data_IF_330542966209
#
_entry.id   IF_330542966209
#
_cell.length_a   1.000
_cell.length_b   1.000
_cell.length_c   1.000
_cell.angle_alpha   90.00
_cell.angle_beta   90.00
_cell.angle_gamma   90.00
#
_symmetry.space_group_name_H-M   'P 1'
#
loop_
_entity.id
_entity.type
_entity.pdbx_description
1 polymer ?
#
# COMPACT_ATOMS: atom_id res chain seq x y z
N UNK A 1 20.60 20.41 2.12
CA UNK A 1 20.78 21.24 3.65
C UNK A 1 21.96 21.17 4.56
N UNK A 2 22.15 22.13 5.47
CA UNK A 2 23.05 22.40 6.15
C UNK A 2 22.83 20.74 7.40
N UNK A 3 21.98 20.99 7.76
CA UNK A 3 20.99 19.76 8.78
C UNK A 3 20.43 18.83 7.37
N UNK A 4 20.25 17.60 7.45
CA UNK A 4 19.38 16.90 6.63
C UNK A 4 18.08 16.21 7.45
N UNK A 5 16.61 16.27 7.68
CA UNK A 5 16.13 15.25 8.37
C UNK A 5 15.35 14.42 7.59
N UNK A 6 15.25 12.88 7.78
CA UNK A 6 14.50 12.03 7.42
C UNK A 6 13.90 10.81 7.77
N UNK A 7 12.37 11.05 7.53
CA UNK A 7 12.11 9.96 8.49
C UNK A 7 12.10 8.37 7.83
N UNK A 8 12.06 7.44 8.74
CA UNK A 8 13.55 6.26 8.26
C UNK A 8 11.87 5.15 7.60
N UNK A 9 10.76 5.55 7.62
CA UNK A 9 9.74 5.13 7.11
C UNK A 9 8.79 5.97 6.26
N UNK A 10 8.36 5.59 4.94
CA UNK A 10 7.81 6.18 3.99
C UNK A 10 6.54 6.89 4.82
N UNK A 11 6.13 5.95 5.81
CA UNK A 11 4.23 5.87 5.92
C UNK A 11 4.50 5.31 7.26
N UNK A 12 3.58 5.40 8.45
CA UNK A 12 3.61 4.64 9.36
C UNK A 12 2.12 4.26 9.76
N UNK A 13 2.06 3.11 10.31
CA UNK A 13 0.43 2.70 10.95
C UNK A 13 0.59 2.76 12.30
N UNK A 14 -0.08 4.03 13.03
CA UNK A 14 -0.39 3.89 14.37
C UNK A 14 -1.94 3.15 14.77
N UNK A 15 -1.46 1.98 15.20
CA UNK A 15 -2.73 0.92 16.27
C UNK A 15 -3.46 1.48 17.28
N UNK A 16 -4.48 1.42 17.44
CA UNK A 16 -5.66 1.95 18.20
C UNK A 16 -5.03 0.78 19.66
N UNK A 17 -4.77 2.19 20.53
CA UNK A 17 -4.18 2.12 21.95
C UNK A 17 -2.92 1.49 22.10
N UNK A 18 -1.68 1.54 20.96
CA UNK A 18 -0.51 1.36 21.09
C UNK A 18 0.55 2.82 20.71
N UNK A 19 1.79 2.82 21.55
CA UNK A 19 2.31 4.11 20.96
C UNK A 19 2.38 4.08 19.86
N UNK A 20 2.97 5.42 19.39
CA UNK A 20 3.39 5.04 17.98
C UNK A 20 5.52 5.55 18.17
N UNK A 21 5.83 4.25 17.45
CA UNK A 21 7.33 4.50 17.38
C UNK A 21 7.76 4.90 16.03
N UNK A 22 8.70 6.10 15.96
CA UNK A 22 9.01 6.61 14.82
C UNK A 22 10.26 7.08 14.67
N UNK A 23 10.74 7.08 14.07
CA UNK A 23 12.64 7.00 13.76
C UNK A 23 13.02 8.32 12.74
N UNK A 24 13.89 9.21 13.14
CA UNK A 24 14.11 10.60 12.24
C UNK A 24 15.52 10.29 12.21
N UNK A 25 16.03 9.95 10.92
CA UNK A 25 17.42 9.97 10.65
C UNK A 25 18.06 11.72 10.29
N UNK A 26 19.01 11.86 11.06
CA UNK A 26 19.48 13.40 10.71
C UNK A 26 21.06 13.14 10.53
N UNK A 27 20.85 13.67 8.79
CA UNK A 27 22.42 13.92 8.52
C UNK A 27 22.92 15.57 8.36
N UNK A 28 23.53 15.50 9.08
CA UNK A 28 25.17 16.87 9.30
C UNK A 28 25.63 16.62 7.87
N UNK A 29 25.19 17.91 7.03
CA UNK A 29 26.24 17.88 5.50
C UNK A 29 27.28 19.20 6.11
N UNK A 30 26.84 20.29 6.85
CA UNK A 30 27.81 20.55 7.38
C UNK A 30 29.35 20.76 8.34
N UNK A 31 30.75 21.29 7.67
CA UNK A 31 31.35 21.22 8.86
C UNK A 31 31.67 21.75 10.05
N UNK A 32 30.35 22.81 10.38
CA UNK A 32 30.26 22.96 11.62
C UNK A 32 29.69 21.93 12.64
N UNK A 33 30.28 21.71 13.60
CA UNK A 33 29.34 20.74 14.73
C UNK A 33 28.16 21.86 15.28
N UNK A 34 27.09 20.79 15.03
CA UNK A 34 25.93 21.42 16.08
C UNK A 34 25.87 20.51 17.91
N UNK A 35 25.71 21.46 18.42
CA UNK A 35 25.45 20.81 20.08
C UNK A 35 24.36 21.80 20.46
N UNK A 36 23.46 21.10 21.46
CA UNK A 36 22.79 21.60 22.25
C UNK A 36 21.42 21.74 21.16
N UNK A 37 20.83 20.77 20.50
CA UNK A 37 19.51 21.12 19.87
C UNK A 37 18.86 20.69 20.42
N UNK A 38 17.16 20.59 19.10
CA UNK A 38 15.79 20.36 19.68
C UNK A 38 15.86 19.77 18.17
N UNK A 39 15.24 18.48 18.36
CA UNK A 39 14.32 18.07 17.36
C UNK A 39 13.14 17.89 18.06
N UNK A 40 12.26 18.57 17.23
CA UNK A 40 10.37 18.75 17.60
C UNK A 40 9.80 17.94 16.07
N UNK A 41 8.73 17.36 16.70
CA UNK A 41 7.80 16.53 15.79
C UNK A 41 6.43 17.57 15.73
N UNK A 42 6.13 17.87 14.46
CA UNK A 42 5.09 19.01 14.72
C UNK A 42 3.92 18.04 14.03
N UNK A 43 2.89 18.86 14.04
CA UNK A 43 1.38 18.58 13.57
C UNK A 43 0.31 19.41 13.63
N UNK A 44 0.19 20.10 12.15
CA UNK A 44 -0.55 21.28 11.88
C UNK A 44 -0.11 22.57 13.43
N UNK A 45 1.38 22.79 13.51
CA UNK A 45 1.56 23.85 14.01
C UNK A 45 2.12 23.51 15.40
N UNK A 46 1.46 22.63 15.88
CA UNK A 46 1.59 21.82 17.98
C UNK A 46 2.75 20.62 17.52
N UNK A 47 2.79 21.25 18.57
CA UNK A 47 4.52 19.82 18.94
C UNK A 47 3.78 18.96 19.52
N UNK A 48 3.88 17.98 18.78
CA UNK A 48 3.29 16.66 19.60
C UNK A 48 4.67 15.64 19.99
N UNK A 49 6.26 15.98 19.95
CA UNK A 49 6.92 15.45 20.95
C UNK A 49 8.04 16.60 20.73
N UNK A 50 9.08 16.08 21.80
CA UNK A 50 10.74 16.99 21.14
C UNK A 50 11.56 16.30 22.15
N UNK A 51 12.89 16.26 21.43
CA UNK A 51 13.89 15.39 21.89
C UNK A 51 15.06 16.32 21.70
N UNK A 52 15.77 16.32 22.89
CA UNK A 52 16.77 17.18 23.07
C UNK A 52 17.96 16.67 22.42
N UNK A 53 19.16 16.85 21.65
CA UNK A 53 19.78 16.67 21.14
C UNK A 53 21.57 17.33 21.31
N UNK A 54 22.20 17.06 22.50
CA UNK A 54 23.50 17.18 22.79
C UNK A 54 24.77 17.37 21.98
N UNK A 55 24.49 16.62 21.19
CA UNK A 55 25.81 16.15 19.91
C UNK A 55 25.12 14.76 18.86
N UNK A 56 25.41 15.28 17.74
CA UNK A 56 25.53 14.24 16.75
C UNK A 56 26.79 13.56 16.50
N UNK A 57 26.01 12.01 16.73
CA UNK A 57 27.92 11.09 16.67
C UNK A 57 28.27 10.36 15.23
N UNK A 58 28.03 11.47 14.52
CA UNK A 58 29.03 11.92 13.39
C UNK A 58 28.21 12.14 12.59
N UNK A 59 28.53 12.13 11.19
CA UNK A 59 27.63 12.51 10.35
C UNK A 59 26.21 12.76 10.04
N UNK A 60 25.81 10.95 10.23
CA UNK A 60 24.65 10.52 10.42
C UNK A 60 24.68 9.54 11.79
N UNK A 61 22.86 10.45 12.24
CA UNK A 61 22.57 9.35 13.49
C UNK A 61 21.14 10.03 13.49
N UNK A 62 20.75 8.54 14.40
CA UNK A 62 19.07 8.20 14.25
C UNK A 62 18.89 8.52 15.74
N UNK A 63 17.53 9.36 15.56
CA UNK A 63 16.83 9.53 16.64
C UNK A 63 15.55 9.05 16.63
N UNK A 64 15.33 8.33 17.85
CA UNK A 64 13.95 7.82 18.37
C UNK A 64 12.47 8.35 18.74
N UNK A 65 11.58 8.16 18.14
CA UNK A 65 10.62 9.07 18.98
C UNK A 65 9.65 8.01 19.23
N UNK A 66 8.88 8.20 20.58
CA UNK A 66 7.59 7.51 20.94
C UNK A 66 6.41 8.80 20.87
N UNK A 67 5.12 8.58 20.39
CA UNK A 67 4.37 9.74 20.31
C UNK A 67 2.93 8.31 21.17
N UNK A 68 3.01 9.20 22.45
CA UNK A 68 1.99 8.27 23.08
C UNK A 68 0.76 8.13 22.97
N UNK A 69 -0.11 7.13 23.15
CA UNK A 69 -0.85 6.25 22.52
C UNK A 69 -2.13 7.98 23.30
N UNK A 70 -2.06 8.32 24.21
CA UNK A 70 -3.00 9.30 24.66
C UNK A 70 -2.78 10.25 23.96
N UNK A 71 -2.03 11.42 23.32
CA UNK A 71 -2.00 11.85 22.63
C UNK A 71 -2.18 11.73 21.25
N UNK A 72 -2.24 10.79 20.41
CA UNK A 72 -2.56 10.13 19.06
C UNK A 72 -3.70 9.99 19.17
N UNK A 73 -4.79 9.20 20.21
CA UNK A 73 -6.41 9.50 20.72
C UNK A 73 -6.87 10.70 21.09
N UNK A 74 -6.48 12.12 21.06
CA UNK A 74 -6.86 13.26 21.46
C UNK A 74 -7.19 13.72 19.79
N UNK A 75 -6.32 13.19 18.79
CA UNK A 75 -6.31 13.57 17.15
C UNK A 75 -7.47 13.05 16.70
N UNK A 76 -8.60 14.26 16.13
CA UNK A 76 -9.78 13.58 15.59
C UNK A 76 -9.64 13.57 13.63
N UNK A 77 -8.55 12.66 13.11
CA UNK A 77 -7.72 12.67 12.37
C UNK A 77 -7.87 11.35 11.84
N UNK A 78 -7.60 10.63 10.56
CA UNK A 78 -7.24 9.12 10.41
C UNK A 78 -6.07 9.00 9.76
N UNK A 79 -5.20 10.41 8.96
CA UNK A 79 -4.09 10.87 8.53
C UNK A 79 -3.27 12.13 8.85
N UNK A 80 -2.47 11.74 9.73
CA UNK A 80 -1.32 12.57 10.39
C UNK A 80 -0.08 12.93 9.36
N UNK A 81 -0.39 14.42 8.93
CA UNK A 81 1.18 14.55 8.28
C UNK A 81 2.01 15.56 9.04
N UNK A 82 3.09 14.14 9.66
CA UNK A 82 4.12 14.99 11.16
C UNK A 82 5.39 15.64 10.40
N UNK A 83 5.78 16.40 10.87
CA UNK A 83 6.72 17.31 10.20
C UNK A 83 7.91 17.21 11.46
N UNK A 84 9.38 17.16 10.52
CA UNK A 84 10.51 17.04 11.90
C UNK A 84 11.13 18.55 11.32
N UNK A 85 11.40 19.09 12.83
CA UNK A 85 12.51 20.53 13.23
C UNK A 85 13.08 20.44 13.92
N UNK A 86 14.68 20.69 13.37
CA UNK A 86 15.96 20.25 14.23
C UNK A 86 15.67 21.87 14.34
N UNK A 87 15.90 22.60 15.87
CA UNK A 87 16.00 24.09 16.06
C UNK A 87 17.55 23.59 17.03
N UNK A 88 18.78 24.44 16.34
CA UNK A 88 19.43 25.01 16.99
C UNK A 88 20.52 26.08 16.65
N UNK A 89 21.14 26.20 17.36
CA UNK A 89 22.16 28.34 16.98
C UNK A 89 21.06 28.72 16.82
N UNK A 90 19.98 29.16 17.23
CA UNK A 90 18.45 30.17 16.40
C UNK A 90 18.33 30.00 15.43
N UNK A 91 18.45 28.69 14.48
CA UNK A 91 18.11 28.07 12.99
C UNK A 91 17.25 27.17 13.42
N UNK A 92 16.39 26.88 12.54
CA UNK A 92 15.58 25.53 12.33
C UNK A 92 15.86 24.90 11.17
N UNK A 93 15.78 23.77 10.87
CA UNK A 93 16.35 22.93 9.87
C UNK A 93 15.04 21.50 9.21
N UNK A 94 14.11 21.84 8.75
CA UNK A 94 12.85 21.06 8.29
C UNK A 94 13.03 20.69 6.86
N UNK A 95 14.08 19.96 6.54
CA UNK A 95 14.31 19.53 4.65
C UNK A 95 15.00 18.89 5.06
N UNK A 96 14.53 17.63 3.77
CA UNK A 96 15.45 16.48 3.54
C UNK A 96 16.08 16.57 1.89
N UNK A 97 17.06 16.49 2.04
CA UNK A 97 17.29 16.49 0.23
C UNK A 97 16.69 14.96 -0.57
N UNK A 98 16.04 15.39 -1.79
CA UNK A 98 15.44 14.54 -2.73
C UNK A 98 16.96 14.59 -3.65
N UNK A 99 17.71 13.31 -3.84
CA UNK A 99 18.14 13.13 -5.23
C UNK A 99 17.24 12.13 -6.12
N UNK A 100 17.19 12.92 -7.52
CA UNK A 100 16.66 11.37 -8.62
C UNK A 100 18.54 11.64 -9.23
N UNK A 101 18.50 10.28 -10.15
CA UNK A 101 19.58 9.65 -10.53
C UNK A 101 18.82 8.70 -11.32
N UNK A 102 19.31 8.99 -12.44
CA UNK A 102 18.92 7.87 -13.47
C UNK A 102 20.32 7.80 -14.38
N UNK A 103 20.79 6.83 -15.30
CA UNK A 103 22.02 6.37 -16.13
C UNK A 103 21.90 7.47 -17.03
N UNK A 104 20.98 8.06 -17.63
CA UNK A 104 20.82 8.61 -18.63
C UNK A 104 20.22 10.37 -18.66
N UNK A 105 20.43 10.34 -17.46
CA UNK A 105 19.88 11.91 -17.12
C UNK A 105 20.67 12.47 -16.14
N UNK A 106 21.01 14.34 -16.16
CA UNK A 106 21.49 14.55 -15.17
C UNK A 106 21.05 14.47 -13.67
N UNK A 107 21.91 14.66 -12.98
CA UNK A 107 21.41 14.22 -11.28
C UNK A 107 20.90 15.36 -11.50
N UNK A 108 19.06 15.44 -10.75
CA UNK A 108 18.39 16.83 -9.97
C UNK A 108 18.58 16.20 -8.17
N UNK A 109 18.75 17.37 -7.94
CA UNK A 109 18.66 17.81 -6.30
C UNK A 109 17.38 18.93 -6.19
N UNK A 110 16.92 18.74 -4.93
CA UNK A 110 15.94 19.95 -4.26
C UNK A 110 16.20 19.20 -3.15
N UNK A 111 14.97 20.38 -2.33
CA UNK A 111 15.06 20.07 -0.62
C UNK A 111 13.76 20.44 -0.81
N UNK A 112 12.63 19.21 0.33
CA UNK A 112 11.49 19.13 0.55
C UNK A 112 11.51 19.37 1.47
N UNK A 113 10.24 19.44 2.22
CA UNK A 113 9.74 19.43 3.36
C UNK A 113 10.21 18.19 4.02
N UNK A 114 10.23 17.95 5.44
CA UNK A 114 10.91 16.50 6.31
C UNK A 114 9.59 16.29 6.79
N UNK A 115 8.67 15.52 6.13
CA UNK A 115 7.37 15.44 6.16
C UNK A 115 7.48 13.58 6.18
N UNK A 116 6.23 13.10 7.01
CA UNK A 116 5.72 11.59 6.80
C UNK A 116 4.68 11.60 6.85
N UNK A 117 4.06 10.64 6.40
CA UNK A 117 2.50 9.96 6.62
C UNK A 117 2.22 9.29 7.85
N UNK A 118 1.13 9.22 8.97
CA UNK A 118 0.66 8.56 9.83
C UNK A 118 -0.53 8.34 9.48
N UNK A 119 -0.73 7.07 9.36
CA UNK A 119 -2.59 6.43 9.00
C UNK A 119 -2.76 5.97 10.24
N UNK A 120 -3.89 6.54 10.78
CA UNK A 120 -4.16 6.05 12.21
C UNK A 120 -5.73 5.81 11.97
N UNK A 121 -6.53 4.49 12.45
CA UNK A 121 -7.84 4.25 12.57
C UNK A 121 -7.55 2.52 12.87
N UNK A 122 -8.90 2.02 13.32
CA UNK A 122 -9.02 0.74 13.28
C UNK A 122 -8.71 0.03 11.71
N UNK A 123 -7.38 -0.13 11.36
CA UNK A 123 -7.19 -1.17 10.94
C UNK A 123 -6.84 -2.08 11.17
N UNK A 124 -7.48 -3.69 10.58
CA UNK A 124 -7.61 -4.68 10.90
C UNK A 124 -6.88 -5.46 9.75
N UNK A 125 -5.97 -6.73 10.23
CA UNK A 125 -5.47 -7.73 9.24
C UNK A 125 -5.97 -9.08 9.82
N UNK A 126 -6.28 -9.99 9.22
CA UNK A 126 -6.11 -11.52 9.21
C UNK A 126 -5.06 -12.18 8.87
N UNK A 127 -4.91 -11.96 7.76
CA UNK A 127 -3.57 -11.93 7.09
C UNK A 127 -2.18 -11.81 7.60
N UNK A 128 -1.62 -12.66 7.41
CA UNK A 128 -0.10 -13.07 8.89
C UNK A 128 1.01 -12.80 7.56
N UNK A 129 0.91 -14.04 6.40
CA UNK A 129 1.92 -14.39 5.61
C UNK A 129 1.20 -13.86 3.94
N UNK A 130 1.91 -13.28 3.41
CA UNK A 130 1.83 -12.74 1.91
C UNK A 130 2.88 -13.00 1.10
N UNK A 131 2.55 -14.48 -0.10
CA UNK A 131 3.23 -14.21 -1.33
C UNK A 131 2.71 -13.28 -2.18
N UNK A 132 4.16 -12.14 -2.42
CA UNK A 132 3.96 -11.04 -3.65
C UNK A 132 4.90 -11.85 -5.06
N UNK A 133 4.07 -11.52 -6.11
CA UNK A 133 4.92 -11.64 -7.61
C UNK A 133 4.89 -10.42 -8.02
N UNK A 134 5.46 -10.10 -8.09
CA UNK A 134 6.53 -8.35 -8.48
C UNK A 134 5.55 -8.27 -9.72
N UNK A 135 5.30 -6.96 -10.18
CA UNK A 135 5.22 -6.38 -10.99
C UNK A 135 5.58 -4.93 -11.78
N UNK A 136 5.28 -4.08 -12.18
CA UNK A 136 6.39 -3.01 -12.84
C UNK A 136 6.76 -2.20 -11.34
N UNK A 137 6.68 -2.50 -10.35
CA UNK A 137 6.86 -2.00 -9.22
C UNK A 137 6.00 -1.34 -8.40
N UNK A 138 5.32 -1.27 -7.29
CA UNK A 138 4.84 -0.82 -6.21
C UNK A 138 5.27 -1.13 -4.84
N UNK A 139 4.33 0.13 -4.27
CA UNK A 139 4.74 0.10 -2.42
C UNK A 139 3.77 -0.95 -1.81
N UNK A 140 3.40 -1.67 -2.49
CA UNK A 140 2.52 -3.04 -1.67
C UNK A 140 2.67 -4.05 -0.84
N UNK A 141 4.62 -3.89 -1.49
CA UNK A 141 5.38 -5.27 -0.18
C UNK A 141 5.26 -4.23 1.23
N UNK A 142 5.92 -3.33 0.55
CA UNK A 142 6.46 -2.62 1.55
C UNK A 142 5.63 -2.12 2.72
N UNK A 143 4.14 -1.36 1.92
CA UNK A 143 3.12 -0.90 3.18
C UNK A 143 2.73 -2.55 3.57
N UNK A 144 2.39 -3.78 3.15
CA UNK A 144 2.18 -5.01 4.41
C UNK A 144 3.31 -5.27 5.23
N UNK A 145 4.37 -5.30 5.17
CA UNK A 145 5.91 -5.35 5.71
C UNK A 145 5.33 -4.35 7.00
N UNK A 146 4.71 -2.98 6.99
CA UNK A 146 4.77 -2.05 7.93
C UNK A 146 3.06 -2.13 8.40
N UNK A 147 2.42 -2.78 7.85
CA UNK A 147 0.79 -3.70 8.69
C UNK A 147 1.34 -4.61 9.21
N UNK A 148 2.13 -5.18 9.59
CA UNK A 148 2.93 -5.95 10.27
C UNK A 148 3.03 -7.43 10.00
N UNK A 149 2.50 -7.77 8.51
CA UNK A 149 2.25 -8.80 7.58
C UNK A 149 4.09 -9.00 6.89
N UNK A 150 4.08 -10.23 7.00
CA UNK A 150 4.99 -11.24 6.57
C UNK A 150 4.71 -10.80 5.13
N UNK A 151 5.73 -10.58 4.24
CA UNK A 151 5.86 -10.55 2.82
C UNK A 151 7.40 -11.18 2.15
N UNK A 152 6.83 -12.49 1.29
CA UNK A 152 7.68 -12.76 0.63
C UNK A 152 7.70 -12.47 -0.84
N UNK A 153 8.91 -12.01 -1.36
CA UNK A 153 8.66 -12.11 -3.00
C UNK A 153 8.56 -13.28 -3.29
N UNK A 154 7.90 -13.65 -4.27
CA UNK A 154 7.62 -15.14 -4.82
C UNK A 154 8.97 -14.90 -5.84
N UNK A 155 9.29 -16.35 -5.99
CA UNK A 155 10.97 -16.58 -6.99
C UNK A 155 10.30 -18.15 -8.04
N UNK A 156 11.25 -18.34 -8.72
CA UNK A 156 10.55 -19.58 -10.15
C UNK A 156 10.62 -20.49 -8.78
N UNK A 157 11.67 -20.98 -8.06
CA UNK A 157 11.99 -22.09 -6.99
C UNK A 157 10.97 -22.30 -6.72
N UNK A 158 9.42 -21.18 -6.06
CA UNK A 158 8.59 -21.27 -4.48
C UNK A 158 7.67 -22.08 -5.64
N UNK A 159 7.19 -22.24 -6.61
CA UNK A 159 6.11 -22.52 -7.73
C UNK A 159 6.72 -24.18 -7.97
N UNK A 160 7.82 -24.37 -8.43
CA UNK A 160 8.21 -25.84 -8.12
C UNK A 160 9.48 -25.93 -7.38
N UNK A 161 8.67 -27.01 -6.54
CA UNK A 161 9.40 -27.50 -5.44
C UNK A 161 10.96 -28.28 -6.01
N UNK A 162 12.09 -28.33 -6.16
CA UNK A 162 13.09 -29.29 -6.50
C UNK A 162 12.55 -30.35 -5.43
N UNK A 163 12.62 -31.37 -6.42
CA UNK A 163 12.59 -32.84 -5.62
C UNK A 163 11.58 -33.40 -5.16
N UNK A 164 9.82 -33.04 -6.20
CA UNK A 164 8.42 -34.28 -5.59
C UNK A 164 8.10 -33.63 -4.63
N UNK A 165 8.03 -32.56 -3.54
CA UNK A 165 7.59 -32.17 -2.84
C UNK A 165 6.10 -31.44 -3.14
N UNK A 166 5.62 -30.87 -2.60
CA UNK A 166 3.98 -29.71 -2.43
C UNK A 166 4.63 -28.47 -2.91
N UNK A 167 4.63 -27.76 -3.77
CA UNK A 167 5.14 -26.35 -4.29
C UNK A 167 4.71 -25.28 -2.51
N UNK A 168 5.68 -24.48 -2.30
CA UNK A 168 5.68 -23.47 -1.54
C UNK A 168 4.40 -22.59 -1.17
N UNK A 169 3.38 -22.84 -2.06
CA UNK A 169 2.48 -21.68 -2.30
C UNK A 169 1.36 -21.64 -0.41
N UNK A 170 1.24 -23.29 -0.09
CA UNK A 170 0.12 -23.11 1.18
C UNK A 170 0.62 -22.81 2.02
N UNK A 171 2.06 -22.53 2.38
CA UNK A 171 1.83 -21.35 3.37
C UNK A 171 1.43 -19.96 3.56
N UNK A 172 0.85 -19.51 2.47
CA UNK A 172 0.24 -17.86 2.42
C UNK A 172 -0.90 -18.14 2.54
N UNK A 173 -1.45 -16.99 3.63
CA UNK A 173 -2.92 -17.09 3.52
C UNK A 173 -3.19 -16.30 2.79
N UNK A 174 -2.66 -15.19 1.63
CA UNK A 174 -2.93 -14.65 0.23
C UNK A 174 -1.50 -14.75 -0.31
N UNK A 175 -2.24 -14.82 -1.70
CA UNK A 175 -1.14 -14.34 -2.82
C UNK A 175 -1.47 -13.16 -3.51
N UNK A 176 -1.12 -11.92 -3.93
CA UNK A 176 -1.19 -10.88 -4.30
C UNK A 176 -0.10 -10.92 -5.26
N UNK A 177 -0.90 -10.25 -7.02
CA UNK A 177 0.01 -10.57 -7.92
C UNK A 177 0.28 -8.26 -8.08
N UNK A 178 1.01 -8.36 -8.32
CA UNK A 178 1.52 -7.11 -8.33
C UNK A 178 0.72 -6.26 -9.61
N UNK A 179 1.10 -4.74 -9.27
CA UNK A 179 0.41 -4.16 -10.84
C UNK A 179 1.17 -4.80 -11.94
N UNK A 180 0.39 -4.78 -13.10
CA UNK A 180 1.04 -5.09 -14.63
C UNK A 180 1.70 -6.19 -14.34
N UNK A 181 1.83 -7.12 -13.46
CA UNK A 181 2.33 -8.74 -13.25
C UNK A 181 2.28 -9.72 -14.57
N UNK A 182 1.37 -8.64 -15.50
CA UNK A 182 0.92 -10.25 -16.77
C UNK A 182 1.86 -9.44 -17.76
N UNK A 183 2.18 -7.97 -17.18
CA UNK A 183 3.15 -6.91 -18.07
C UNK A 183 4.57 -7.61 -18.45
N UNK A 184 4.77 -7.86 -17.78
CA UNK A 184 6.50 -7.34 -16.42
C UNK A 184 7.16 -8.78 -16.21
N UNK A 185 6.82 -9.90 -15.30
CA UNK A 185 6.68 -10.94 -15.49
C UNK A 185 6.57 -11.98 -16.22
N UNK A 186 7.32 -12.44 -17.37
CA UNK A 186 7.35 -13.57 -18.63
C UNK A 186 7.40 -14.85 -18.14
N UNK A 187 7.56 -15.10 -16.89
CA UNK A 187 7.49 -16.56 -16.11
C UNK A 187 5.63 -16.43 -15.77
N UNK A 188 5.35 -15.53 -16.13
CA UNK A 188 3.86 -15.87 -15.60
C UNK A 188 2.69 -16.91 -16.01
N UNK A 189 2.95 -17.17 -17.22
CA UNK A 189 2.06 -17.68 -17.77
C UNK A 189 2.53 -19.66 -17.40
N UNK A 190 3.36 -19.87 -16.62
CA UNK A 190 3.95 -21.12 -16.44
C UNK A 190 3.21 -20.87 -14.66
N UNK A 191 3.22 -20.38 -13.63
CA UNK A 191 3.13 -19.76 -12.60
C UNK A 191 1.34 -20.21 -12.52
N UNK A 192 0.89 -19.74 -13.48
CA UNK A 192 -0.84 -19.80 -13.23
C UNK A 192 -1.32 -20.81 -12.68
N UNK A 193 -0.80 -21.94 -13.59
CA UNK A 193 -1.26 -23.39 -13.10
C UNK A 193 -1.28 -23.64 -11.63
N UNK A 194 -0.12 -23.12 -11.28
CA UNK A 194 0.26 -23.41 -9.81
C UNK A 194 -0.78 -22.39 -9.08
N UNK A 195 -0.81 -20.93 -9.25
CA UNK A 195 -1.88 -20.03 -8.64
C UNK A 195 -3.06 -20.38 -8.42
N UNK A 196 -3.87 -21.14 -9.71
CA UNK A 196 -5.23 -21.89 -9.62
C UNK A 196 -5.49 -22.98 -8.52
N UNK A 197 -4.26 -23.68 -8.36
CA UNK A 197 -4.31 -25.13 -7.28
C UNK A 197 -4.43 -24.63 -6.18
N UNK A 198 -3.57 -23.67 -5.84
CA UNK A 198 -3.71 -22.74 -4.70
C UNK A 198 -4.94 -22.67 -4.46
N UNK A 199 -5.33 -21.35 -4.97
CA UNK A 199 -7.16 -21.54 -4.74
C UNK A 199 -7.99 -22.12 -4.57
N UNK A 200 -8.21 -22.89 -5.64
CA UNK A 200 -8.47 -24.50 -5.22
C UNK A 200 -8.48 -24.98 -4.44
N UNK A 201 -7.20 -25.19 -3.86
CA UNK A 201 -7.32 -25.29 -2.45
C UNK A 201 -7.76 -25.02 -1.30
N UNK A 202 -7.74 -23.75 -1.19
CA UNK A 202 -8.37 -22.48 0.19
C UNK A 202 -7.68 -21.40 -0.01
N UNK A 203 -6.50 -21.21 -0.77
CA UNK A 203 -6.04 -20.52 -1.20
C UNK A 203 -6.50 -19.15 -1.68
N UNK A 204 -6.07 -17.42 -0.96
CA UNK A 204 -6.59 -16.36 -1.80
C UNK A 204 -5.48 -15.80 -2.60
N UNK A 205 -6.28 -15.24 -3.93
CA UNK A 205 -5.51 -14.88 -4.75
C UNK A 205 -5.93 -13.59 -5.36
N UNK A 206 -5.29 -12.17 -5.02
CA UNK A 206 -5.67 -11.24 -5.33
C UNK A 206 -4.59 -10.09 -6.33
N UNK A 207 -5.73 -10.32 -7.63
CA UNK A 207 -4.48 -9.94 -8.51
C UNK A 207 -5.06 -8.41 -8.77
N UNK A 208 -3.92 -7.62 -8.83
CA UNK A 208 -4.14 -6.63 -8.85
C UNK A 208 -4.73 -5.66 -10.13
N UNK A 209 -4.20 -4.44 -10.74
CA UNK A 209 -4.32 -3.73 -12.03
C UNK A 209 -3.37 -4.26 -13.20
N UNK A 210 -3.88 -4.72 -14.24
CA UNK A 210 -2.68 -4.93 -15.80
C UNK A 210 -3.56 -4.03 -17.22
N UNK A 211 -2.94 -3.97 -17.65
CA UNK A 211 -3.13 -3.63 -19.46
C UNK A 211 -3.30 -4.84 -20.02
N UNK A 212 -3.81 -4.10 -21.29
CA UNK A 212 -3.76 -5.14 -22.45
C UNK A 212 -2.90 -5.12 -23.51
N UNK A 213 -1.85 -4.77 -22.94
CA UNK A 213 -0.29 -4.36 -23.96
C UNK A 213 0.72 -5.72 -23.31
N UNK A 214 1.76 -6.30 -24.20
CA UNK A 214 2.93 -6.70 -23.87
C UNK A 214 2.58 -7.87 -23.02
N UNK A 215 0.77 -8.56 -23.17
CA UNK A 215 0.71 -9.41 -22.20
C UNK A 215 1.37 -11.00 -22.05
N UNK A 216 1.59 -11.55 -21.14
CA UNK A 216 2.55 -12.72 -21.03
C UNK A 216 1.40 -13.91 -21.00
N UNK A 217 0.23 -13.78 -20.80
CA UNK A 217 -1.13 -14.88 -20.44
C UNK A 217 -2.10 -13.73 -21.37
N UNK A 218 -3.38 -14.74 -21.95
CA UNK A 218 -4.45 -14.47 -22.06
C UNK A 218 -5.23 -14.43 -21.12
N UNK A 219 -5.31 -15.38 -20.56
CA UNK A 219 -6.28 -15.70 -19.51
C UNK A 219 -5.57 -15.28 -18.24
N UNK A 220 -6.46 -13.84 -17.76
CA UNK A 220 -5.65 -13.75 -16.16
C UNK A 220 -6.50 -14.10 -14.92
N UNK A 221 -8.05 -14.12 -15.40
CA UNK A 221 -8.60 -14.53 -14.51
C UNK A 221 -8.97 -16.38 -14.16
N UNK A 222 -9.27 -16.92 -13.20
CA UNK A 222 -9.98 -18.69 -12.89
C UNK A 222 -11.09 -18.46 -14.13
N UNK A 223 -11.85 -17.58 -14.17
CA UNK A 223 -12.97 -17.43 -15.48
C UNK A 223 -12.77 -16.56 -16.18
N UNK A 224 -13.07 -16.45 -17.32
CA UNK A 224 -12.50 -15.48 -18.32
C UNK A 224 -13.62 -14.08 -17.59
N UNK A 225 -12.57 -13.18 -18.22
CA UNK A 225 -12.90 -11.65 -18.25
C UNK A 225 -12.39 -11.11 -19.28
N UNK A 226 -12.64 -9.74 -19.75
CA UNK A 226 -11.65 -8.74 -20.78
C UNK A 226 -11.59 -7.48 -20.39
N UNK A 227 -10.44 -7.45 -19.97
CA UNK A 227 -9.96 -5.91 -19.58
C UNK A 227 -10.36 -4.99 -20.28
N UNK A 228 -10.91 -3.40 -20.73
CA UNK A 228 -11.30 -2.63 -21.56
C UNK A 228 -10.56 -1.15 -20.98
N UNK A 229 -9.52 -0.80 -21.89
CA UNK A 229 -8.72 0.31 -22.11
C UNK A 229 -9.60 1.20 -21.27
N UNK A 230 -10.24 1.51 -22.31
CA UNK A 230 -11.34 3.24 -22.37
C UNK A 230 -12.11 3.19 -20.93
N UNK A 231 -12.20 2.00 -20.10
CA UNK A 231 -12.80 1.95 -19.03
C UNK A 231 -12.59 2.59 -17.80
N UNK A 232 -12.43 3.55 -17.05
CA UNK A 232 -11.59 4.01 -16.21
C UNK A 232 -12.67 4.93 -15.52
N UNK A 233 -12.22 5.10 -13.97
CA UNK A 233 -12.71 6.21 -12.88
C UNK A 233 -11.65 7.44 -12.91
N UNK A 234 -12.15 8.62 -13.09
CA UNK A 234 -10.26 9.31 -13.12
C UNK A 234 -11.22 10.60 -11.61
N UNK A 235 -12.04 10.54 -11.34
CA UNK A 235 -12.70 11.50 -10.54
C UNK A 235 -12.36 10.56 -9.45
N UNK A 236 -10.94 11.42 -8.18
CA UNK A 236 -10.78 10.39 -7.22
C UNK A 236 -12.21 10.75 -6.37
N UNK A 237 -13.12 11.47 -6.21
CA UNK A 237 -13.99 11.60 -5.29
C UNK A 237 -15.47 11.05 -5.52
N UNK A 238 -15.64 10.61 -7.05
CA UNK A 238 -16.35 9.92 -7.39
C UNK A 238 -17.47 8.98 -6.26
N UNK A 239 -18.80 8.77 -6.73
CA UNK A 239 -19.51 8.04 -5.46
C UNK A 239 -19.04 6.99 -5.68
N UNK A 240 -19.24 5.94 -5.02
CA UNK A 240 -18.79 4.35 -5.07
C UNK A 240 -20.64 3.61 -4.50
N UNK A 241 -21.49 3.10 -5.60
CA UNK A 241 -22.40 2.40 -5.11
C UNK A 241 -21.53 0.80 -4.51
N UNK A 242 -22.38 0.25 -3.67
CA UNK A 242 -21.64 -0.88 -3.10
C UNK A 242 -23.18 -1.90 -3.88
N UNK A 243 -22.35 -2.69 -4.28
CA UNK A 243 -23.37 -3.58 -4.80
C UNK A 243 -24.37 -4.91 -4.29
N UNK A 244 -23.31 -5.14 -3.42
CA UNK A 244 -23.92 -5.98 -2.17
C UNK A 244 -22.97 -5.82 -0.89
N UNK A 245 -24.00 -4.70 0.15
CA UNK A 245 -23.47 -4.55 1.49
C UNK A 245 -23.31 -5.20 2.61
N UNK A 246 -24.05 -6.61 2.55
CA UNK A 246 -23.54 -7.82 3.15
C UNK A 246 -22.50 -8.35 2.52
N UNK A 247 -21.83 -8.18 1.27
CA UNK A 247 -20.53 -8.97 0.70
C UNK A 247 -19.95 -9.15 2.11
N UNK A 248 -19.00 -10.74 1.90
CA UNK A 248 -18.11 -11.12 3.18
C UNK A 248 -16.38 -9.98 3.10
N UNK A 249 -16.50 -9.11 1.79
CA UNK A 249 -14.73 -8.82 1.61
C UNK A 249 -15.43 -7.03 2.15
N UNK A 250 -16.21 -6.79 2.30
CA UNK A 250 -16.65 -5.76 2.56
C UNK A 250 -17.32 -5.34 3.97
N UNK A 251 -17.33 -6.50 4.99
CA UNK A 251 -17.53 -6.82 5.76
C UNK A 251 -16.77 -7.19 7.06
N UNK A 252 -15.50 -7.96 6.85
CA UNK A 252 -14.68 -9.25 7.41
C UNK A 252 -13.02 -8.65 6.51
N UNK A 253 -12.06 -8.16 8.16
CA UNK A 253 -12.02 -7.84 9.58
C UNK A 253 -12.48 -6.75 9.53
N UNK A 254 -12.38 -5.77 8.30
CA UNK A 254 -12.86 -4.38 8.70
C UNK A 254 -14.32 -3.76 7.68
N UNK A 255 -15.40 -3.23 8.53
CA UNK A 255 -16.46 -2.71 7.81
C UNK A 255 -15.99 -1.82 7.02
N UNK A 256 -16.47 -2.03 5.82
CA UNK A 256 -16.30 -1.10 4.85
C UNK A 256 -17.48 -0.18 4.64
N UNK A 257 -17.72 1.21 4.38
CA UNK A 257 -18.50 2.02 4.79
C UNK A 257 -18.29 3.44 3.17
N UNK A 258 -19.35 4.27 3.14
CA UNK A 258 -18.53 5.07 2.41
C UNK A 258 -17.33 6.22 2.43
N UNK A 259 -16.99 6.15 3.82
CA UNK A 259 -16.27 6.82 4.64
C UNK A 259 -14.79 6.19 3.96
N UNK A 260 -14.76 5.18 3.81
CA UNK A 260 -13.58 4.49 3.24
C UNK A 260 -13.38 4.67 1.79
N UNK A 261 -14.43 5.65 1.07
CA UNK A 261 -13.87 5.72 -0.02
C UNK A 261 -13.44 7.80 -0.57
N UNK A 262 -13.23 8.35 1.07
CA UNK A 262 -12.74 9.47 1.24
C UNK A 262 -11.38 9.91 0.45
N UNK A 263 -10.79 10.82 0.45
CA UNK A 263 -9.78 11.57 0.48
C UNK A 263 -8.95 10.32 -0.25
N UNK A 264 -9.19 9.76 -1.38
CA UNK A 264 -8.69 8.96 -2.19
C UNK A 264 -8.07 10.33 -3.19
N UNK A 265 -7.24 9.46 -3.73
CA UNK A 265 -5.96 10.65 -4.34
C UNK A 265 -5.99 10.29 -6.30
N UNK A 266 -5.65 11.27 -6.66
CA UNK A 266 -5.84 10.98 -8.31
C UNK A 266 -6.60 10.26 -9.26
N UNK A 267 -7.37 8.95 -8.90
CA UNK A 267 -7.99 8.35 -9.20
C UNK A 267 -8.72 7.45 -8.29
N UNK A 268 -10.28 6.50 -8.52
CA UNK A 268 -10.59 4.98 -8.04
C UNK A 268 -9.93 4.08 -8.68
N UNK A 269 -9.51 4.18 -10.43
CA UNK A 269 -8.96 3.31 -11.00
C UNK A 269 -9.13 2.79 -12.40
N UNK A 270 -8.61 2.54 -13.14
CA UNK A 270 -8.36 2.29 -14.52
C UNK A 270 -8.75 1.14 -15.16
N UNK A 271 -8.39 0.87 -16.63
CA UNK A 271 -8.89 -0.07 -16.86
C UNK A 271 -9.52 -1.35 -16.54
N UNK A 272 -10.97 -0.92 -15.56
CA UNK A 272 -12.04 -1.97 -15.34
C UNK A 272 -12.29 -2.94 -16.67
N UNK A 273 -12.49 -4.34 -16.27
CA UNK A 273 -13.11 -5.25 -17.07
C UNK A 273 -14.47 -4.83 -17.14
N UNK A 274 -15.18 -5.22 -18.67
CA UNK A 274 -16.68 -4.77 -19.13
C UNK A 274 -17.24 -5.74 -19.45
N UNK A 275 -16.60 -7.16 -19.90
CA UNK A 275 -17.21 -8.25 -19.92
C UNK A 275 -16.61 -9.22 -18.73
N UNK A 276 -17.42 -10.27 -18.24
CA UNK A 276 -16.98 -10.92 -17.34
C UNK A 276 -17.68 -12.06 -17.51
N UNK A 277 -17.38 -13.27 -17.00
CA UNK A 277 -18.39 -14.81 -16.86
C UNK A 277 -19.27 -14.45 -15.56
N UNK A 278 -20.41 -15.25 -15.77
CA UNK A 278 -21.39 -15.12 -14.15
C UNK A 278 -21.01 -15.54 -13.08
N UNK A 279 -19.67 -16.34 -12.99
CA UNK A 279 -19.29 -16.77 -12.07
C UNK A 279 -18.46 -15.47 -10.70
N UNK A 280 -18.23 -14.47 -11.67
CA UNK A 280 -17.66 -13.50 -11.06
C UNK A 280 -19.13 -12.64 -10.35
N UNK A 281 -18.43 -12.22 -9.04
CA UNK A 281 -19.59 -11.07 -8.30
C UNK A 281 -19.07 -9.95 -8.61
N UNK A 282 -19.39 -8.38 -8.84
CA UNK A 282 -18.76 -7.61 -8.95
C UNK A 282 -19.26 -6.89 -7.19
N UNK A 283 -18.37 -5.85 -6.87
CA UNK A 283 -18.26 -5.50 -5.62
C UNK A 283 -19.15 -4.15 -5.36
N UNK A 284 -18.43 -3.54 -6.77
CA UNK A 284 -18.62 -1.85 -6.66
C UNK A 284 -19.22 -1.37 -7.93
N UNK A 285 -19.96 -0.31 -8.28
CA UNK A 285 -20.63 0.31 -9.11
C UNK A 285 -20.05 1.96 -8.87
N UNK A 286 -19.13 2.62 -9.95
CA UNK A 286 -18.95 3.84 -9.90
C UNK A 286 -18.63 4.36 -11.82
N UNK A 287 -18.48 5.72 -11.42
CA UNK A 287 -18.51 6.43 -12.87
C UNK A 287 -17.68 7.47 -12.72
N UNK A 288 -16.97 8.48 -13.33
CA UNK A 288 -16.71 9.62 -13.50
C UNK A 288 -18.22 10.75 -13.77
N UNK A 289 -18.29 11.81 -13.45
CA UNK A 289 -19.89 12.83 -13.45
C UNK A 289 -19.60 12.61 -15.21
N UNK A 290 -21.15 12.52 -15.60
CA UNK A 290 -21.78 12.70 -17.21
C UNK A 290 -21.24 11.03 -17.46
N UNK A 291 -20.34 10.13 -17.19
CA UNK A 291 -20.27 8.98 -17.65
C UNK A 291 -21.14 8.01 -17.43
N UNK A 292 -21.01 7.10 -18.34
CA UNK A 292 -22.28 5.88 -17.86
C UNK A 292 -21.11 4.72 -16.30
N UNK A 293 -22.08 4.08 -15.53
CA UNK A 293 -21.71 3.15 -14.51
C UNK A 293 -21.20 1.91 -15.05
N UNK A 294 -19.93 2.04 -13.78
CA UNK A 294 -19.14 0.86 -13.92
C UNK A 294 -18.62 -0.04 -13.05
N UNK A 295 -18.86 -0.89 -13.05
CA UNK A 295 -19.09 -2.53 -12.39
C UNK A 295 -17.79 -3.23 -12.44
N UNK A 296 -16.84 -3.14 -13.27
CA UNK A 296 -15.72 -4.17 -12.71
C UNK A 296 -14.52 -3.54 -12.24
N UNK A 297 -14.97 -2.54 -11.69
CA UNK A 297 -13.54 -2.01 -10.17
C UNK A 297 -12.99 -3.31 -9.47
N UNK A 298 -13.93 -4.04 -8.79
CA UNK A 298 -13.71 -5.52 -8.43
C UNK A 298 -14.64 -6.57 -9.05
N UNK A 299 -13.95 -7.45 -8.92
CA UNK A 299 -14.62 -8.88 -9.36
C UNK A 299 -14.36 -9.64 -8.19
N UNK A 300 -14.99 -10.50 -7.41
CA UNK A 300 -14.88 -11.17 -6.95
C UNK A 300 -15.19 -12.95 -7.37
N UNK A 301 -14.40 -14.11 -7.16
CA UNK A 301 -15.29 -15.26 -7.75
C UNK A 301 -14.25 -16.54 -7.25
N UNK A 302 -15.58 -17.27 -6.12
CA UNK A 302 -15.00 -18.19 -5.72
C UNK A 302 -14.43 -19.53 -6.83
N UNK A 303 -13.81 -20.22 -6.29
CA UNK A 303 -13.40 -21.39 -7.02
C UNK A 303 -12.77 -22.37 -6.19
N UNK A 304 -13.07 -23.72 -5.96
CA UNK A 304 -12.89 -24.76 -4.84
C UNK A 304 -13.37 -24.00 -3.44
N UNK A 305 -11.85 -24.24 -2.66
CA UNK A 305 -12.51 -23.68 -1.20
C UNK A 305 -11.77 -22.50 -1.18
N UNK A 306 -11.48 -21.78 -2.11
CA UNK A 306 -10.31 -20.72 -2.09
C UNK A 306 -11.24 -19.11 -3.24
N UNK A 307 -10.66 -18.21 -3.09
CA UNK A 307 -10.92 -17.06 -3.41
C UNK A 307 -9.94 -16.50 -4.42
N UNK A 308 -10.90 -15.75 -5.73
CA UNK A 308 -9.86 -15.40 -6.27
C UNK A 308 -10.45 -13.39 -6.72
N UNK A 309 -9.51 -13.16 -6.41
CA UNK A 309 -10.03 -11.53 -6.87
C UNK A 309 -9.23 -10.61 -7.66
N UNK A 310 -10.27 -9.71 -8.61
CA UNK A 310 -9.53 -8.97 -9.47
C UNK A 310 -9.82 -7.61 -9.29
N UNK A 311 -8.76 -6.61 -8.80
CA UNK A 311 -8.79 -5.27 -9.00
C UNK A 311 -8.39 -4.58 -9.37
N UNK A 312 -8.99 -3.62 -10.45
CA UNK A 312 -8.10 -2.42 -11.14
C UNK A 312 -7.95 -1.33 -10.39
N UNK A 313 -8.51 -1.23 -9.41
CA UNK A 313 -8.72 -0.24 -8.36
C UNK A 313 -7.48 0.59 -7.81
N UNK A 314 -6.79 2.31 -7.85
CA UNK A 314 -5.84 2.69 -7.49
C UNK A 314 -5.27 2.21 -6.31
N UNK A 315 -5.00 0.80 -5.85
CA UNK A 315 -4.82 0.95 -4.56
C UNK A 315 -2.79 1.45 -4.48
N UNK A 316 -1.80 0.81 -5.44
CA UNK A 316 -0.95 1.61 -5.77
C UNK A 316 -0.32 3.28 -5.30
N UNK A 317 -1.71 3.76 -5.46
CA UNK A 317 -1.74 5.10 -5.64
C UNK A 317 -1.72 5.40 -3.71
N UNK A 318 -3.27 4.74 -3.67
CA UNK A 318 -4.12 5.12 -1.75
C UNK A 318 -3.17 4.48 -0.88
N UNK A 319 -2.22 3.21 -1.43
CA UNK A 319 -1.41 2.70 0.11
C UNK A 319 -0.42 3.73 0.39
N UNK A 320 0.53 4.73 -0.49
CA UNK A 320 1.46 5.31 -0.54
C UNK A 320 1.10 6.87 -0.20
N UNK A 321 -0.18 6.86 -0.39
CA UNK A 321 -0.94 8.17 -0.04
C UNK A 321 -1.36 8.33 1.59
N UNK A 322 -1.38 7.31 2.31
CA UNK A 322 -2.22 7.08 3.10
C UNK A 322 -3.49 6.61 3.52
N UNK A 323 -4.18 6.58 2.46
CA UNK A 323 -5.19 6.12 2.64
C UNK A 323 -6.16 5.16 3.26
N UNK A 324 -6.51 5.43 4.73
CA UNK A 324 -7.07 4.71 5.64
C UNK A 324 -8.20 3.37 4.87
N UNK A 325 -9.13 4.00 4.24
CA UNK A 325 -10.14 3.32 3.69
C UNK A 325 -9.87 2.06 2.77
N UNK A 326 -8.95 2.71 2.04
CA UNK A 326 -8.08 2.03 0.79
C UNK A 326 -7.26 0.88 1.50
N UNK A 327 -6.44 0.94 2.75
CA UNK A 327 -5.53 0.05 3.59
C UNK A 327 -7.45 -0.71 3.82
N UNK A 328 -7.75 -0.63 4.54
CA UNK A 328 -8.90 -1.20 5.20
C UNK A 328 -9.47 -2.49 4.01
N UNK A 329 -9.72 -1.90 3.16
CA UNK A 329 -10.33 -2.87 2.06
C UNK A 329 -9.17 -3.85 1.19
N UNK A 330 -8.47 -3.26 0.93
CA UNK A 330 -7.22 -4.48 0.58
C UNK A 330 -6.70 -5.16 1.76
N UNK A 331 -6.50 -4.99 2.68
CA UNK A 331 -6.49 -5.83 3.88
C UNK A 331 -7.83 -6.98 3.88
N UNK A 332 -9.14 -6.41 3.83
CA UNK A 332 -10.35 -7.35 3.37
C UNK A 332 -9.71 -8.34 2.40
N UNK A 333 -9.59 -7.70 1.07
CA UNK A 333 -9.16 -8.80 -0.10
C UNK A 333 -8.09 -10.40 0.49
N UNK A 334 -7.11 -9.19 1.09
CA UNK A 334 -5.95 -10.14 1.45
C UNK A 334 -6.35 -11.28 2.47
N UNK A 335 -7.45 -10.75 3.80
CA UNK A 335 -7.85 -11.71 4.69
C UNK A 335 -9.18 -12.12 4.24
N UNK A 336 -10.08 -12.58 3.09
CA UNK A 336 -10.60 -13.02 2.47
C UNK A 336 -10.97 -14.63 3.33
N UNK A 337 -12.04 -14.87 4.05
CA UNK A 337 -12.61 -15.95 4.23
C UNK A 337 -12.72 -17.11 3.08
N UNK A 338 -12.32 -18.50 3.92
CA UNK A 338 -12.61 -19.59 2.54
C UNK A 338 -13.92 -19.86 2.81
N UNK A 339 -13.84 -20.63 1.23
CA UNK A 339 -15.36 -20.46 1.01
C UNK A 339 -16.00 -21.77 1.46
#
# INVERSE_FOLDING_TARGET
PAVELKFTQSLYLAKENEDLHLSVNVKVNSDKPFSNGKINLMYNGEQLGSTDVNSFNGKETTIDYVIPKNKLSKINASRLQLEANFVADGATYNKKQVLIQYPHLPSLQYFAPATVTVMKGDIQAKVKKVGYVEGAGDFIPEFLRIAGIQVDVLKDEDFYSGNGSQNKLAQYDAIVLGIRANNTEKKLGRWMPFLWSYVKAGGNLVMQYNTSQDTTVDQLGIYNFRIATSKRVTEENAEVTFLNPNHKLLNFPNKITQNDFKDWVQERGAYFPDQWDAAYEPLFEMHDTGEEPLQGSTLYAPYGKGNFIYTPLAFFRQLPAGNVGAARLFLNFLSAQKN
#
